data_IF_688582215358
#
_entry.id   IF_688582215358
#
_cell.length_a   1.000
_cell.length_b   1.000
_cell.length_c   1.000
_cell.angle_alpha   90.00
_cell.angle_beta   90.00
_cell.angle_gamma   90.00
#
_symmetry.space_group_name_H-M   'P 1'
#
loop_
_entity.id
_entity.type
_entity.pdbx_description
1 polymer ?
#
# COMPACT_ATOMS: atom_id res chain seq x y z
N UNK A 1 19.08 20.62 41.89
CA UNK A 1 20.04 19.50 41.17
C UNK A 1 18.90 18.58 40.85
N UNK A 2 18.90 18.34 39.83
CA UNK A 2 17.65 17.09 39.38
C UNK A 2 18.55 16.32 39.66
N UNK A 3 18.17 15.16 40.45
CA UNK A 3 18.78 14.12 40.71
C UNK A 3 18.55 12.86 39.32
N UNK A 4 19.93 12.58 38.77
CA UNK A 4 19.81 11.62 37.71
C UNK A 4 19.44 10.92 38.03
N UNK A 5 18.21 9.92 37.23
CA UNK A 5 17.96 8.65 37.27
C UNK A 5 18.60 7.64 37.42
N UNK A 6 18.93 6.46 38.24
CA UNK A 6 19.97 5.33 38.16
C UNK A 6 19.86 4.79 37.10
N UNK A 7 21.34 4.75 36.02
CA UNK A 7 21.70 4.15 34.76
C UNK A 7 20.54 2.55 35.19
N UNK A 8 20.86 2.15 36.26
CA UNK A 8 20.14 0.75 36.49
C UNK A 8 18.57 0.91 36.63
N UNK A 9 17.78 1.57 36.74
CA UNK A 9 16.31 2.51 36.68
C UNK A 9 16.49 2.63 35.12
N UNK A 10 17.17 3.52 34.46
CA UNK A 10 16.62 3.98 33.29
C UNK A 10 17.02 2.43 32.39
N UNK A 11 17.75 1.45 32.74
CA UNK A 11 17.90 0.07 31.57
C UNK A 11 16.79 -0.56 32.35
N UNK A 12 16.01 -0.87 33.60
CA UNK A 12 14.87 -1.63 33.58
C UNK A 12 13.57 -1.16 33.01
N UNK A 13 13.57 0.29 32.80
CA UNK A 13 12.29 0.83 32.46
C UNK A 13 12.30 0.63 30.63
N UNK A 14 13.58 0.73 29.97
CA UNK A 14 13.75 0.57 29.01
C UNK A 14 13.47 -1.15 28.59
N UNK A 15 14.00 -2.07 29.22
CA UNK A 15 13.45 -3.31 29.37
C UNK A 15 11.91 -3.54 29.26
N UNK A 16 11.53 -3.17 30.43
CA UNK A 16 9.70 -3.27 30.75
C UNK A 16 9.29 -2.36 29.16
N UNK A 17 9.81 -1.31 28.73
CA UNK A 17 9.22 -0.79 27.59
C UNK A 17 9.56 -1.87 25.95
N UNK A 18 10.42 -2.49 26.12
CA UNK A 18 10.57 -3.36 25.11
C UNK A 18 9.98 -4.56 25.30
N UNK A 19 9.91 -5.41 26.10
CA UNK A 19 9.37 -6.70 26.31
C UNK A 19 7.97 -6.87 26.62
N UNK A 20 7.14 -5.53 27.21
CA UNK A 20 6.36 -5.68 27.11
C UNK A 20 4.96 -4.47 26.88
N UNK A 21 5.69 -3.20 27.11
CA UNK A 21 4.58 -2.41 25.60
C UNK A 21 4.77 -1.98 24.44
N UNK A 22 6.34 -2.53 23.83
CA UNK A 22 6.27 -2.20 22.64
C UNK A 22 6.85 -4.27 21.50
N UNK A 23 6.51 -4.92 22.47
CA UNK A 23 6.91 -6.04 21.78
C UNK A 23 6.27 -6.09 20.45
N UNK A 24 4.90 -6.41 20.77
CA UNK A 24 4.23 -6.22 19.09
C UNK A 24 5.03 -5.48 18.19
N UNK A 25 5.22 -4.61 18.41
CA UNK A 25 5.65 -3.50 17.36
C UNK A 25 6.81 -4.03 16.76
N UNK A 26 7.67 -3.85 17.77
CA UNK A 26 9.33 -5.12 17.86
C UNK A 26 9.23 -6.57 16.87
N UNK A 27 7.82 -7.21 16.91
CA UNK A 27 7.79 -8.31 16.63
C UNK A 27 7.64 -8.02 14.74
N UNK A 28 6.69 -7.25 14.78
CA UNK A 28 6.35 -6.66 13.22
C UNK A 28 7.54 -5.93 13.06
N UNK A 29 8.83 -5.91 13.51
CA UNK A 29 10.18 -5.07 12.57
C UNK A 29 9.88 -4.03 12.69
N UNK A 30 9.34 -3.13 14.17
CA UNK A 30 9.63 -1.75 14.74
C UNK A 30 10.94 -1.66 15.10
N UNK A 31 12.06 -1.24 15.32
CA UNK A 31 13.33 -1.08 16.04
C UNK A 31 13.68 0.07 16.96
N UNK A 32 14.33 -0.04 17.76
CA UNK A 32 14.29 0.35 18.88
C UNK A 32 15.89 1.24 19.08
N UNK A 33 16.07 2.32 18.99
CA UNK A 33 17.45 2.92 19.17
C UNK A 33 17.06 3.73 20.66
N UNK A 34 19.04 3.67 21.25
CA UNK A 34 18.72 4.44 22.64
C UNK A 34 19.41 5.68 21.99
N UNK A 35 18.99 7.25 21.89
CA UNK A 35 19.52 8.64 21.48
C UNK A 35 20.73 8.88 23.05
N UNK A 36 22.44 8.85 23.01
CA UNK A 36 22.94 9.55 23.91
C UNK A 36 22.78 11.15 23.51
N UNK A 37 23.90 11.51 24.32
CA UNK A 37 24.12 12.71 24.21
C UNK A 37 25.44 13.01 23.67
N UNK A 38 25.00 12.49 22.38
CA UNK A 38 25.65 12.26 21.36
C UNK A 38 25.78 12.53 19.80
N UNK A 39 26.30 13.33 19.13
CA UNK A 39 25.85 13.11 17.58
C UNK A 39 25.73 12.37 16.98
N UNK A 40 26.73 11.37 17.39
CA UNK A 40 26.71 10.15 16.23
C UNK A 40 25.59 8.87 16.69
N UNK A 41 25.51 8.95 18.15
CA UNK A 41 23.73 8.45 18.12
C UNK A 41 22.33 8.67 17.70
N UNK A 42 22.56 10.75 17.72
CA UNK A 42 21.42 10.92 16.89
C UNK A 42 21.29 10.73 15.97
N UNK A 43 22.38 10.62 14.91
CA UNK A 43 22.48 10.71 13.52
C UNK A 43 22.13 9.22 13.10
N UNK A 44 22.69 8.75 13.81
CA UNK A 44 22.36 6.67 13.37
C UNK A 44 20.66 6.54 13.61
N UNK A 45 20.41 6.98 14.72
CA UNK A 45 18.93 6.78 14.02
C UNK A 45 18.07 7.47 13.18
N UNK A 46 18.42 8.89 12.55
CA UNK A 46 18.15 9.44 11.13
C UNK A 46 18.38 8.75 9.74
N UNK A 47 19.92 8.40 10.25
CA UNK A 47 20.43 7.16 8.57
C UNK A 47 19.73 6.01 8.97
N UNK A 48 19.21 5.21 10.14
CA UNK A 48 18.43 4.08 10.39
C UNK A 48 16.80 3.89 9.81
N UNK A 49 16.43 5.53 9.75
CA UNK A 49 15.03 5.28 9.17
C UNK A 49 15.06 5.89 7.58
N UNK A 50 16.49 6.88 6.87
CA UNK A 50 16.67 7.03 5.69
C UNK A 50 17.69 6.02 4.95
N UNK A 51 17.75 4.41 5.89
CA UNK A 51 18.17 3.49 4.94
C UNK A 51 17.39 2.48 5.12
N UNK A 52 16.68 2.33 5.29
CA UNK A 52 14.98 1.27 5.51
C UNK A 52 14.39 2.29 4.06
N UNK A 53 14.05 3.56 3.98
CA UNK A 53 13.83 4.23 2.97
C UNK A 53 14.34 3.74 1.27
N UNK A 54 15.55 3.66 1.38
CA UNK A 54 16.66 3.14 0.36
C UNK A 54 16.11 1.38 -0.06
N UNK A 55 15.79 0.65 0.78
CA UNK A 55 16.07 -1.03 0.46
C UNK A 55 14.46 -1.65 0.13
N UNK A 56 13.48 -0.45 0.45
CA UNK A 56 12.15 -1.00 -0.01
C UNK A 56 11.48 -0.65 -1.23
N UNK A 57 11.32 -1.42 -2.27
CA UNK A 57 10.05 -0.43 -3.49
C UNK A 57 8.89 -0.37 -3.05
N UNK A 58 8.23 -0.85 -2.26
CA UNK A 58 7.22 -0.17 -1.55
C UNK A 58 6.86 1.46 -0.90
N UNK A 59 8.08 2.07 -0.69
CA UNK A 59 8.22 3.27 -0.15
C UNK A 59 8.97 4.26 -1.05
N UNK A 60 9.58 3.75 -2.03
CA UNK A 60 9.27 4.70 -3.35
C UNK A 60 8.15 4.99 -4.16
N UNK A 61 7.38 3.83 -4.22
CA UNK A 61 5.62 3.93 -4.74
C UNK A 61 4.89 4.97 -4.21
N UNK A 62 4.94 4.74 -2.62
CA UNK A 62 3.96 5.76 -1.80
C UNK A 62 4.79 7.38 -1.94
N UNK A 63 6.34 8.04 -1.85
CA UNK A 63 6.38 9.01 -2.05
C UNK A 63 6.51 8.73 -3.39
N UNK A 64 6.49 8.62 -4.57
CA UNK A 64 5.87 9.08 -5.53
C UNK A 64 4.57 9.61 -5.80
N UNK A 65 3.35 8.92 -5.52
CA UNK A 65 1.90 9.21 -5.32
C UNK A 65 1.87 10.31 -4.33
N UNK A 66 2.58 10.12 -3.28
CA UNK A 66 2.57 11.85 -2.45
C UNK A 66 2.65 13.05 -3.13
N UNK A 67 4.15 12.80 -3.80
CA UNK A 67 4.81 14.11 -4.81
C UNK A 67 3.78 14.71 -5.70
N UNK A 68 3.79 13.39 -6.61
CA UNK A 68 2.55 14.09 -7.50
C UNK A 68 0.96 14.35 -7.29
N UNK A 69 0.62 13.82 -6.10
CA UNK A 69 -0.94 14.39 -5.37
C UNK A 69 -0.74 15.45 -4.98
N UNK A 70 0.14 15.63 -4.13
CA UNK A 70 0.51 16.79 -3.27
C UNK A 70 1.58 17.82 -4.03
N UNK A 71 2.25 17.93 -4.82
CA UNK A 71 3.61 18.90 -5.16
C UNK A 71 3.41 19.04 -6.64
N UNK A 72 2.56 18.02 -7.36
CA UNK A 72 2.06 17.79 -8.54
C UNK A 72 0.77 18.40 -8.92
N UNK A 73 0.08 18.24 -7.78
CA UNK A 73 -1.41 18.20 -7.87
C UNK A 73 -2.34 17.92 -9.13
N UNK A 74 -1.66 16.38 -9.30
CA UNK A 74 -2.54 15.15 -10.40
C UNK A 74 -3.43 14.64 -9.37
N UNK A 75 -4.45 14.80 -10.56
CA UNK A 75 -5.65 13.87 -9.64
C UNK A 75 -5.19 12.34 -9.48
N UNK A 76 -5.51 11.48 -8.62
CA UNK A 76 -5.20 10.44 -8.85
C UNK A 76 -5.24 9.35 -9.50
N UNK A 77 -6.18 9.60 -10.51
CA UNK A 77 -6.06 8.52 -11.49
C UNK A 77 -4.95 8.95 -12.72
N UNK A 78 -4.39 10.06 -12.63
CA UNK A 78 -3.61 10.99 -13.23
C UNK A 78 -2.56 10.64 -12.82
N UNK A 79 -2.05 9.90 -11.62
CA UNK A 79 -0.75 9.57 -10.58
C UNK A 79 -0.21 8.31 -11.94
N UNK A 80 1.15 7.80 -12.17
CA UNK A 80 1.74 7.04 -12.32
C UNK A 80 1.53 5.39 -12.20
N UNK A 81 1.44 5.39 -10.63
CA UNK A 81 0.41 4.18 -10.32
C UNK A 81 -1.07 4.16 -10.43
N UNK A 82 -1.76 5.35 -10.49
CA UNK A 82 -3.36 5.23 -11.26
C UNK A 82 -3.73 4.78 -12.73
N UNK A 83 -2.14 5.44 -13.37
CA UNK A 83 -2.26 4.96 -15.02
C UNK A 83 -2.04 3.45 -15.07
N UNK A 84 -0.89 2.83 -14.36
CA UNK A 84 -0.20 1.57 -14.25
C UNK A 84 -1.94 0.54 -13.93
N UNK A 85 -2.04 0.76 -12.84
CA UNK A 85 -3.49 0.46 -12.46
C UNK A 85 -4.26 -0.15 -13.40
N UNK A 86 -4.73 1.23 -14.28
CA UNK A 86 -5.56 0.95 -15.03
C UNK A 86 -5.11 0.39 -16.22
N UNK A 87 -4.39 0.51 -16.81
CA UNK A 87 -3.79 -0.56 -17.94
C UNK A 87 -3.58 -1.78 -17.81
N UNK A 88 -3.44 -2.21 -16.57
CA UNK A 88 -3.15 -4.02 -16.03
C UNK A 88 -4.84 -4.27 -15.82
N UNK A 89 -5.95 -4.03 -15.46
CA UNK A 89 -6.81 -3.78 -15.99
C UNK A 89 -7.62 -4.21 -17.09
N UNK A 90 -7.38 -2.82 -18.10
CA UNK A 90 -7.73 -2.85 -19.51
C UNK A 90 -6.90 -4.02 -20.03
N UNK A 91 -5.83 -4.40 -19.65
CA UNK A 91 -5.57 -5.63 -20.01
C UNK A 91 -5.70 -7.03 -19.64
N UNK A 92 -6.18 -6.89 -18.59
CA UNK A 92 -6.68 -8.54 -18.11
C UNK A 92 -8.44 -8.59 -18.76
N UNK A 93 -9.04 -7.18 -19.27
CA UNK A 93 -10.34 -7.60 -19.96
C UNK A 93 -10.42 -7.56 -21.33
N UNK A 94 -8.77 -7.54 -21.97
CA UNK A 94 -8.90 -7.67 -23.25
C UNK A 94 -8.56 -9.55 -23.15
N UNK A 95 -7.49 -9.68 -22.44
CA UNK A 95 -7.68 -11.25 -22.28
C UNK A 95 -8.24 -12.41 -21.91
N UNK A 96 -9.59 -11.24 -20.89
CA UNK A 96 -11.14 -12.39 -20.99
C UNK A 96 -11.77 -12.43 -22.19
N UNK A 97 -11.69 -11.30 -22.85
CA UNK A 97 -12.50 -11.07 -23.86
C UNK A 97 -11.87 -11.82 -25.49
N UNK A 98 -10.42 -11.92 -25.30
CA UNK A 98 -9.93 -13.07 -25.97
C UNK A 98 -10.34 -14.30 -25.86
N UNK A 99 -10.70 -15.17 -25.03
CA UNK A 99 -10.73 -16.47 -24.28
C UNK A 99 -11.84 -16.58 -24.72
N UNK A 100 -12.93 -15.43 -24.96
CA UNK A 100 -14.50 -15.98 -25.45
C UNK A 100 -14.44 -15.83 -27.03
N UNK A 101 -13.72 -15.11 -27.89
CA UNK A 101 -13.56 -15.25 -29.10
C UNK A 101 -12.59 -16.56 -29.43
N UNK A 102 -12.36 -17.16 -28.68
CA UNK A 102 -11.89 -18.48 -29.38
C UNK A 102 -13.12 -19.48 -29.47
N UNK A 103 -13.26 -20.50 -30.78
CA UNK A 103 -13.91 -21.55 -30.30
C UNK A 103 -14.12 -22.57 -29.36
N UNK A 104 -14.70 -22.51 -28.28
CA UNK A 104 -15.32 -23.65 -27.59
C UNK A 104 -15.96 -24.82 -28.42
N UNK A 105 -14.83 -25.87 -28.16
CA UNK A 105 -14.90 -27.41 -28.21
C UNK A 105 -16.39 -27.90 -27.61
N UNK A 106 -17.40 -28.13 -28.86
CA UNK A 106 -18.77 -28.18 -28.76
C UNK A 106 -19.08 -29.24 -27.22
N UNK A 107 -18.88 -28.87 -26.50
CA UNK A 107 -19.07 -29.22 -24.95
C UNK A 107 -20.84 -29.03 -24.40
N UNK A 108 -21.15 -29.78 -24.89
CA UNK A 108 -22.97 -30.03 -25.00
C UNK A 108 -23.59 -28.86 -24.13
N UNK A 109 -24.96 -28.13 -24.92
CA UNK A 109 -25.43 -27.05 -25.10
C UNK A 109 -26.01 -26.31 -23.34
N UNK A 110 -25.75 -27.42 -22.31
CA UNK A 110 -26.29 -27.00 -21.02
C UNK A 110 -24.84 -26.67 -19.89
N UNK A 111 -23.54 -27.09 -20.37
CA UNK A 111 -22.54 -26.65 -20.09
C UNK A 111 -21.72 -25.65 -20.50
N UNK A 112 -21.67 -25.49 -21.57
CA UNK A 112 -21.87 -24.35 -22.53
C UNK A 112 -22.33 -22.55 -22.15
N UNK A 113 -23.62 -22.67 -21.61
CA UNK A 113 -24.08 -21.92 -21.59
C UNK A 113 -23.74 -21.56 -19.98
N UNK A 114 -23.64 -22.31 -19.23
CA UNK A 114 -23.14 -22.29 -17.59
C UNK A 114 -21.86 -21.45 -17.65
N UNK A 115 -20.77 -21.58 -18.61
CA UNK A 115 -19.27 -21.60 -18.71
C UNK A 115 -19.54 -20.27 -19.15
N UNK A 116 -20.44 -19.61 -20.55
CA UNK A 116 -20.47 -18.51 -20.59
C UNK A 116 -20.94 -17.48 -19.66
N UNK A 117 -22.09 -17.91 -19.16
CA UNK A 117 -22.24 -17.03 -17.91
C UNK A 117 -21.41 -16.77 -16.91
N UNK A 118 -20.75 -17.87 -16.37
CA UNK A 118 -19.70 -17.07 -15.66
C UNK A 118 -18.87 -16.22 -16.23
N UNK A 119 -18.29 -16.61 -17.16
CA UNK A 119 -17.71 -16.18 -18.03
C UNK A 119 -18.49 -14.12 -17.98
N UNK A 120 -19.26 -14.03 -18.39
CA UNK A 120 -20.22 -12.85 -18.57
C UNK A 120 -20.54 -12.40 -17.21
N UNK A 121 -20.09 -13.07 -15.61
CA UNK A 121 -20.46 -12.46 -14.67
C UNK A 121 -18.91 -12.11 -14.08
N UNK A 122 -17.71 -12.55 -14.32
CA UNK A 122 -16.48 -12.28 -13.93
C UNK A 122 -15.80 -10.84 -15.00
N UNK A 123 -16.25 -10.95 -16.26
CA UNK A 123 -16.06 -9.21 -17.08
C UNK A 123 -17.12 -8.45 -16.14
N UNK A 124 -18.21 -8.72 -15.87
CA UNK A 124 -19.41 -7.43 -15.12
C UNK A 124 -18.66 -6.75 -13.98
N UNK A 125 -17.74 -8.09 -13.14
CA UNK A 125 -17.10 -7.80 -11.91
C UNK A 125 -15.82 -6.73 -12.26
N UNK A 126 -15.29 -7.77 -12.91
CA UNK A 126 -14.24 -6.17 -13.39
C UNK A 126 -14.44 -4.99 -13.85
N UNK A 127 -15.72 -5.10 -14.71
CA UNK A 127 -15.76 -3.68 -15.50
C UNK A 127 -16.59 -2.69 -14.01
N UNK A 128 -17.16 -3.47 -13.11
CA UNK A 128 -17.53 -2.83 -11.90
C UNK A 128 -16.40 -2.20 -10.79
N UNK A 129 -15.55 -3.02 -10.66
CA UNK A 129 -14.08 -2.61 -10.49
C UNK A 129 -13.28 -1.46 -11.28
N UNK A 130 -13.47 -1.42 -12.30
CA UNK A 130 -12.89 -0.12 -13.44
C UNK A 130 -14.06 1.24 -12.80
N UNK A 131 -14.90 0.71 -12.78
CA UNK A 131 -15.97 2.34 -12.78
C UNK A 131 -16.36 2.21 -10.94
N UNK A 132 -15.50 1.57 -10.46
CA UNK A 132 -15.63 2.35 -8.56
C UNK A 132 -14.38 2.38 -8.79
N UNK A 133 -13.50 2.30 -9.73
CA UNK A 133 -11.67 2.73 -9.18
C UNK A 133 -11.89 4.45 -9.69
N UNK A 134 -13.36 4.71 -10.34
CA UNK A 134 -13.40 5.76 -11.25
C UNK A 134 -14.30 6.82 -10.58
N UNK A 135 -15.27 6.17 -9.76
CA UNK A 135 -16.44 7.49 -8.87
C UNK A 135 -16.24 7.31 -7.35
N UNK A 136 -15.59 6.48 -6.75
CA UNK A 136 -15.11 6.43 -5.47
C UNK A 136 -13.89 7.39 -5.34
N UNK A 137 -13.08 7.69 -6.42
CA UNK A 137 -11.96 8.39 -6.19
C UNK A 137 -12.50 10.26 -5.96
N UNK A 138 -13.99 10.23 -6.87
CA UNK A 138 -13.86 11.31 -7.36
C UNK A 138 -14.91 12.02 -5.95
N UNK A 139 -15.35 10.93 -5.55
CA UNK A 139 -16.29 11.30 -4.03
C UNK A 139 -15.28 11.51 -2.82
N UNK A 140 -14.24 10.38 -2.51
CA UNK A 140 -13.29 11.32 -1.34
C UNK A 140 -12.15 12.69 -1.60
N UNK A 141 -11.61 13.03 -2.76
CA UNK A 141 -11.35 14.09 -2.95
C UNK A 141 -12.24 15.40 -2.44
N UNK A 142 -13.53 15.20 -2.97
CA UNK A 142 -14.76 16.29 -1.99
C UNK A 142 -14.80 16.43 -0.97
N UNK A 143 -14.73 15.76 0.18
CA UNK A 143 -14.27 15.04 1.47
C UNK A 143 -13.27 16.09 1.88
N UNK A 144 -12.29 16.30 1.16
CA UNK A 144 -10.93 16.61 1.56
C UNK A 144 -10.98 18.17 1.15
N UNK A 145 -11.85 19.04 0.37
CA UNK A 145 -11.94 20.03 0.63
C UNK A 145 -13.09 20.83 0.97
N UNK A 146 -13.67 20.39 1.71
CA UNK A 146 -15.08 20.24 2.08
C UNK A 146 -15.19 20.46 3.95
N UNK A 147 -13.63 21.07 4.58
CA UNK A 147 -13.73 21.87 5.70
C UNK A 147 -12.73 22.83 5.72
#
# INVERSE_FOLDING_TARGET
MREGVSAETANAHENQLRDVYWKDMIDEGAQVMRIRREYSSAWGAVNAILTRHKGGSNHFTVMTIQKELIDLQKVLPDSEAGRSLRASHEKKLEQQKQKMKQPVEPTGARKESLEQQRQREEIQGTLNEIATLNISVSRRILSFFAV
#
